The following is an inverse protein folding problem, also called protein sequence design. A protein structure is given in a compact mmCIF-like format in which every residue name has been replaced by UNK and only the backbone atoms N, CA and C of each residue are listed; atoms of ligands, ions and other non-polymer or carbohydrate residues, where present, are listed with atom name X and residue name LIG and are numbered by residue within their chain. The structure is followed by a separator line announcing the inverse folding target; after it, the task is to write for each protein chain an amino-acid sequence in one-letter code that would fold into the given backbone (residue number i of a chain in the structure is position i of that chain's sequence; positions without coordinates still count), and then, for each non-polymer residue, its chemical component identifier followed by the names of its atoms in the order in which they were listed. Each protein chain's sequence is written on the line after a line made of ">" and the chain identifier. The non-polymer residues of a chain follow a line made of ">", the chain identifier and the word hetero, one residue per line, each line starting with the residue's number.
data_IF_781325582986
#
_entry.id   IF_781325582986
#
_cell.length_a   1.000
_cell.length_b   1.000
_cell.length_c   1.000
_cell.angle_alpha   90.00
_cell.angle_beta   90.00
_cell.angle_gamma   90.00
#
_symmetry.space_group_name_H-M   'P 1'
#
loop_
_entity.id
_entity.type
_entity.pdbx_description
1 polymer ?
#
# COMPACT_ATOMS: atom_id res chain seq x y z
N UNK A 1 -26.43 -5.60 -31.46
CA UNK A 1 -25.14 -6.01 -31.79
C UNK A 1 -24.41 -5.93 -30.74
N UNK A 2 -24.34 -7.17 -29.46
CA UNK A 2 -23.52 -6.67 -28.26
C UNK A 2 -22.46 -8.14 -29.30
N UNK A 3 -20.96 -7.56 -29.12
CA UNK A 3 -20.37 -6.77 -27.35
C UNK A 3 -19.01 -5.55 -27.93
N UNK A 4 -18.34 -4.59 -26.98
CA UNK A 4 -17.25 -4.76 -26.66
C UNK A 4 -17.11 -4.43 -25.01
N UNK A 5 -16.20 -5.05 -24.60
CA UNK A 5 -15.94 -5.58 -22.80
C UNK A 5 -15.55 -3.64 -22.39
N UNK A 6 -16.75 -3.50 -21.45
CA UNK A 6 -15.86 -2.25 -20.71
C UNK A 6 -14.46 -2.40 -20.45
N UNK A 7 -13.65 -1.58 -20.79
CA UNK A 7 -12.11 -1.80 -20.49
C UNK A 7 -12.40 -0.74 -18.78
N UNK A 8 -12.27 -2.28 -18.05
CA UNK A 8 -12.05 -1.84 -16.72
C UNK A 8 -11.88 0.12 -16.51
N UNK A 9 -12.60 0.74 -16.01
CA UNK A 9 -12.00 2.21 -15.57
C UNK A 9 -10.39 1.68 -14.79
N UNK A 10 -9.59 2.37 -15.26
CA UNK A 10 -8.04 2.14 -14.51
C UNK A 10 -8.61 2.12 -13.16
N UNK A 11 -7.34 1.20 -12.37
CA UNK A 11 -7.64 1.30 -11.35
C UNK A 11 -6.85 2.20 -10.69
N UNK A 12 -7.36 3.19 -10.34
CA UNK A 12 -7.28 4.55 -9.82
C UNK A 12 -7.93 4.33 -8.43
N UNK A 13 -7.00 3.32 -7.83
CA UNK A 13 -6.88 3.12 -6.08
C UNK A 13 -7.44 4.75 -5.79
N UNK A 14 -8.43 5.27 -4.99
CA UNK A 14 -7.93 6.64 -4.92
C UNK A 14 -6.93 7.17 -3.87
N UNK A 15 -5.94 7.81 -4.76
CA UNK A 15 -4.97 8.64 -3.59
C UNK A 15 -6.25 8.84 -2.35
N UNK A 16 -6.47 8.09 -1.11
CA UNK A 16 -6.61 8.36 0.05
C UNK A 16 -5.23 8.95 0.61
N UNK A 17 -6.12 10.59 0.73
CA UNK A 17 -4.78 11.15 1.10
C UNK A 17 -4.43 11.11 2.25
N UNK A 18 -3.43 10.16 2.37
CA UNK A 18 -2.98 9.45 3.66
C UNK A 18 -1.92 10.10 4.11
N UNK A 19 -2.09 10.56 5.58
CA UNK A 19 -0.38 11.38 6.09
C UNK A 19 0.05 10.50 6.71
N UNK A 20 1.35 10.99 6.55
CA UNK A 20 2.68 10.32 7.15
C UNK A 20 2.86 9.42 8.10
N UNK A 21 1.36 10.19 9.09
CA UNK A 21 1.42 9.78 10.40
C UNK A 21 0.73 8.35 10.26
N UNK A 22 -0.39 8.29 9.16
CA UNK A 22 -1.32 7.03 8.98
C UNK A 22 0.26 5.88 8.33
N UNK A 23 0.91 6.24 7.18
CA UNK A 23 1.69 5.38 6.48
C UNK A 23 2.80 4.53 7.98
N UNK A 24 3.27 5.73 9.22
CA UNK A 24 3.76 4.70 10.23
C UNK A 24 3.21 4.52 11.33
N UNK A 25 1.77 4.78 10.95
CA UNK A 25 0.87 3.30 11.93
C UNK A 25 0.74 2.11 10.80
N UNK A 26 1.09 2.14 10.21
CA UNK A 26 0.95 1.25 9.29
C UNK A 26 2.07 0.00 8.97
N UNK A 27 3.39 0.89 9.11
CA UNK A 27 4.56 0.14 9.47
C UNK A 27 5.17 0.06 10.62
N UNK A 28 4.37 0.24 11.73
CA UNK A 28 4.44 -0.13 13.26
C UNK A 28 3.33 -1.80 12.98
N UNK A 29 2.64 -2.03 12.62
CA UNK A 29 1.49 -3.35 12.45
C UNK A 29 2.32 -4.13 12.00
N UNK A 30 3.04 -3.91 10.82
CA UNK A 30 4.32 -4.86 10.20
C UNK A 30 4.99 -5.09 10.76
N UNK A 31 5.43 -3.81 11.23
CA UNK A 31 6.82 -4.23 12.81
C UNK A 31 8.03 -4.26 12.29
N UNK A 32 8.81 -3.09 12.91
CA UNK A 32 10.21 -3.10 12.12
C UNK A 32 11.07 -4.83 11.71
N UNK A 33 10.94 -5.18 10.84
CA UNK A 33 12.34 -5.83 9.87
C UNK A 33 11.67 -7.51 10.67
N UNK A 34 10.24 -7.76 10.47
CA UNK A 34 10.17 -9.50 10.02
C UNK A 34 9.15 -9.82 10.82
N UNK A 35 8.05 -10.86 10.53
CA UNK A 35 6.74 -10.18 10.47
C UNK A 35 5.97 -11.39 11.29
N UNK A 36 4.44 -11.17 11.60
CA UNK A 36 3.19 -11.88 11.67
C UNK A 36 2.73 -12.54 10.06
N UNK A 37 1.72 -13.47 9.97
CA UNK A 37 1.63 -13.55 8.57
C UNK A 37 0.88 -13.06 8.07
N UNK A 38 1.14 -12.48 6.87
CA UNK A 38 0.77 -11.35 5.90
C UNK A 38 -1.12 -11.52 6.04
N UNK A 39 -1.81 -12.58 6.11
CA UNK A 39 -2.96 -13.18 5.88
C UNK A 39 -3.75 -12.21 7.06
N UNK A 40 -2.44 -12.06 8.14
CA UNK A 40 -3.16 -11.24 9.55
C UNK A 40 -2.55 -10.04 9.41
N UNK A 41 -1.60 -9.07 8.62
CA UNK A 41 -1.28 -8.60 9.38
C UNK A 41 -1.62 -7.51 7.75
N UNK A 42 -1.80 -7.82 6.57
CA UNK A 42 -2.64 -7.33 5.33
C UNK A 42 -4.02 -6.63 5.63
N UNK A 43 -5.01 -7.14 6.37
CA UNK A 43 -6.52 -6.93 6.30
C UNK A 43 -6.23 -5.24 7.32
N UNK A 44 -5.62 -5.78 9.01
CA UNK A 44 -4.98 -4.62 9.53
C UNK A 44 -4.33 -3.35 9.12
N UNK A 45 -3.67 -3.50 8.14
CA UNK A 45 -3.16 -2.38 7.47
C UNK A 45 -4.27 -1.63 6.62
N UNK A 46 -4.66 -2.68 5.59
CA UNK A 46 -6.13 -1.76 5.20
C UNK A 46 -6.98 -1.72 5.82
N UNK A 47 -7.31 -2.04 7.02
CA UNK A 47 -8.54 -1.37 7.72
C UNK A 47 -8.12 -0.21 8.38
N UNK A 48 -6.70 0.40 8.50
CA UNK A 48 -6.19 1.73 9.02
C UNK A 48 -6.04 2.47 8.02
N UNK A 49 -5.60 1.66 6.90
CA UNK A 49 -4.93 3.35 5.99
C UNK A 49 -5.70 2.82 4.13
N UNK A 50 -6.37 1.77 4.48
CA UNK A 50 -7.35 1.92 3.11
C UNK A 50 -6.91 0.92 2.14
N UNK A 51 -6.97 0.53 1.24
CA UNK A 51 -6.57 -0.20 -0.18
C UNK A 51 -4.95 0.06 -0.48
N UNK A 52 -4.45 -0.72 -0.33
CA UNK A 52 -3.43 -0.77 -1.26
C UNK A 52 -3.09 -0.49 -2.54
N UNK A 53 -2.64 0.15 -3.62
CA UNK A 53 -2.45 0.27 -4.92
C UNK A 53 -1.12 -0.84 -5.59
N UNK A 54 -1.87 -1.84 -5.77
CA UNK A 54 -1.02 -2.98 -6.21
C UNK A 54 -0.01 -2.79 -7.25
N UNK A 55 1.17 -3.23 -6.99
CA UNK A 55 2.10 -3.07 -8.37
C UNK A 55 2.74 -4.47 -9.07
N UNK A 56 2.35 -5.64 -8.05
CA UNK A 56 2.81 -7.25 -8.51
C UNK A 56 2.33 -7.90 -7.43
N UNK A 57 2.06 -9.16 -7.83
CA UNK A 57 1.56 -9.83 -7.35
C UNK A 57 1.86 -10.24 -6.10
N UNK A 58 2.87 -9.89 -5.10
CA UNK A 58 3.01 -9.91 -4.27
C UNK A 58 3.88 -8.47 -3.41
N UNK A 59 3.36 -7.73 -4.03
CA UNK A 59 3.70 -6.33 -3.65
C UNK A 59 3.06 -4.88 -3.78
N UNK A 60 2.49 -4.48 -2.92
CA UNK A 60 1.01 -3.87 -2.40
C UNK A 60 2.40 -2.26 -1.82
N UNK A 61 1.16 -1.16 -2.30
CA UNK A 61 2.15 0.22 -2.24
C UNK A 61 0.75 1.02 -1.95
N UNK A 62 1.04 2.23 -0.67
CA UNK A 62 0.39 3.36 -0.18
C UNK A 62 0.86 4.69 -0.64
N UNK A 63 0.61 5.58 -0.69
CA UNK A 63 0.89 6.75 -0.90
C UNK A 63 0.40 8.01 -0.10
N UNK A 64 1.27 8.78 0.79
CA UNK A 64 0.86 9.27 1.86
C UNK A 64 1.15 10.70 1.34
N UNK A 65 0.33 11.79 1.42
CA UNK A 65 1.36 13.32 1.40
C UNK A 65 1.24 14.10 2.83
N UNK A 66 2.27 14.83 2.98
CA UNK A 66 2.55 15.57 4.56
C UNK A 66 3.13 16.80 4.28
N UNK A 67 1.89 17.66 3.67
CA UNK A 67 1.83 19.05 3.47
C UNK A 67 3.23 19.65 2.44
N UNK A 68 3.58 18.49 1.46
CA UNK A 68 4.10 18.86 0.61
C UNK A 68 5.87 17.86 0.28
N UNK A 69 5.57 16.60 1.55
CA UNK A 69 6.65 15.68 0.75
C UNK A 69 5.28 14.43 0.34
N UNK A 70 5.92 13.86 -0.50
CA UNK A 70 5.33 12.63 -0.46
C UNK A 70 6.02 11.12 0.43
N UNK A 71 5.30 9.97 0.56
CA UNK A 71 5.64 9.16 1.35
C UNK A 71 5.41 7.78 0.72
N UNK A 72 5.88 7.07 0.01
CA UNK A 72 5.62 5.77 -0.43
C UNK A 72 5.83 4.30 1.05
N UNK A 73 4.47 3.90 1.64
CA UNK A 73 4.65 2.88 2.29
C UNK A 73 4.48 1.61 1.20
N UNK A 74 5.74 0.29 1.29
CA UNK A 74 5.70 -0.63 0.72
C UNK A 74 5.14 -2.01 1.47
N UNK A 75 4.14 -2.85 1.42
CA UNK A 75 4.92 -4.72 1.69
C UNK A 75 4.58 -4.81 0.95
N UNK A 76 5.33 -6.18 1.11
CA UNK A 76 5.74 -7.24 0.11
C UNK A 76 5.76 -8.28 0.74
N UNK A 77 4.59 -9.11 0.20
CA UNK A 77 4.79 -10.83 0.61
C UNK A 77 5.71 -11.92 0.48
N UNK A 78 6.52 -12.19 1.67
CA UNK A 78 7.36 -13.15 1.32
C UNK A 78 6.69 -14.69 1.02
N UNK A 79 6.63 -15.22 -0.27
CA UNK A 79 5.86 -16.31 -0.78
C UNK A 79 6.56 -17.47 -0.01
N UNK A 80 7.66 -17.52 0.89
CA UNK A 80 8.75 -18.65 0.85
C UNK A 80 8.05 -19.11 2.61
N UNK A 81 8.05 -17.67 2.89
CA UNK A 81 7.53 -17.74 4.26
C UNK A 81 6.22 -17.71 4.81
N UNK A 82 5.79 -16.87 3.90
CA UNK A 82 3.67 -16.49 4.29
C UNK A 82 4.52 -15.37 4.65
N UNK A 83 5.08 -14.26 4.79
CA UNK A 83 5.40 -13.49 5.79
C UNK A 83 5.88 -12.08 5.18
N UNK A 84 4.86 -10.74 5.81
CA UNK A 84 4.76 -9.47 5.33
C UNK A 84 6.24 -8.95 5.48
N UNK A 85 6.74 -8.37 5.00
CA UNK A 85 7.85 -7.18 5.18
C UNK A 85 7.46 -6.02 4.22
N UNK A 86 7.63 -4.38 5.10
CA UNK A 86 7.53 -3.33 4.66
C UNK A 86 8.07 -2.28 4.99
N UNK A 87 8.15 -1.44 4.32
CA UNK A 87 9.32 -0.47 4.07
C UNK A 87 8.53 0.56 3.98
N UNK A 88 9.27 2.36 4.89
CA UNK A 88 8.04 3.37 4.36
C UNK A 88 9.56 4.24 3.70
N UNK A 89 9.53 4.88 2.71
CA UNK A 89 10.50 5.54 1.99
C UNK A 89 9.83 6.99 1.76
N UNK A 90 10.50 8.01 1.09
CA UNK A 90 9.89 9.51 0.74
C UNK A 90 10.45 9.34 -0.65
N UNK A 91 9.73 9.63 -1.20
CA UNK A 91 9.74 9.17 -2.71
C UNK A 91 9.07 10.74 -3.48
N UNK A 92 8.97 11.02 -4.53
CA UNK A 92 8.62 12.10 -5.52
C UNK A 92 6.89 12.41 -5.34
N UNK A 93 6.95 14.27 -4.86
CA UNK A 93 5.68 14.51 -4.32
C UNK A 93 4.37 14.51 -5.59
N UNK A 94 4.93 14.11 -6.85
CA UNK A 94 3.84 13.85 -7.95
C UNK A 94 3.14 12.80 -7.91
N UNK A 95 3.87 11.67 -7.06
CA UNK A 95 2.88 10.25 -6.48
C UNK A 95 1.33 10.20 -5.46
N UNK A 96 1.87 11.32 -4.53
CA UNK A 96 0.83 11.97 -3.82
C UNK A 96 0.27 12.96 -3.89
N UNK A 97 0.10 13.26 -5.73
CA UNK A 97 -1.39 14.11 -5.87
C UNK A 97 -1.90 13.88 -6.68
#
# INVERSE_FOLDING_TARGET
>A
MPPAPSAAPEETAPATSLTKAQLQEAGKIVGDGYPGPFEKTYPKVVAKIGEPKRKSDNMYEWYASDGGKCFLFFMTRDNQKGHAASGISETDASLCK
#
